data_IF_642127340639
#
_entry.id   IF_642127340639
#
_cell.length_a   1.000
_cell.length_b   1.000
_cell.length_c   1.000
_cell.angle_alpha   90.00
_cell.angle_beta   90.00
_cell.angle_gamma   90.00
#
_symmetry.space_group_name_H-M   'P 1'
#
loop_
_entity.id
_entity.type
_entity.pdbx_description
1 polymer ?
#
# COMPACT_ATOMS: atom_id res chain seq x y z
N UNK A 1 6.67 -7.00 10.55
CA UNK A 1 7.23 -6.21 9.39
C UNK A 1 7.16 -6.24 8.17
N UNK A 2 6.54 -7.39 7.29
CA UNK A 2 7.29 -7.67 5.94
C UNK A 2 5.99 -7.24 5.69
N UNK A 3 4.95 -7.57 6.26
CA UNK A 3 3.33 -6.93 5.59
C UNK A 3 2.67 -5.37 5.50
N UNK A 4 3.90 -4.60 6.31
CA UNK A 4 3.87 -3.06 6.66
C UNK A 4 4.64 -2.50 5.95
N UNK A 5 5.47 -3.11 5.53
CA UNK A 5 6.52 -2.62 4.54
C UNK A 5 6.23 -3.18 2.93
N UNK A 6 5.00 -4.09 2.77
CA UNK A 6 4.46 -4.20 1.56
C UNK A 6 3.40 -3.48 1.24
N UNK A 7 2.72 -3.20 2.48
CA UNK A 7 1.17 -2.17 2.40
C UNK A 7 1.73 -0.93 1.61
N UNK A 8 3.05 -0.21 2.41
CA UNK A 8 3.33 0.94 2.05
C UNK A 8 3.55 1.17 0.48
N UNK A 9 4.88 0.17 0.38
CA UNK A 9 4.97 -0.35 -0.91
C UNK A 9 4.52 -0.46 -2.37
N UNK A 10 3.16 -0.98 -1.63
CA UNK A 10 1.84 -1.57 -2.37
C UNK A 10 1.14 -0.14 -2.88
N UNK A 11 0.80 0.92 -2.11
CA UNK A 11 0.30 2.05 -1.44
C UNK A 11 1.06 2.83 -2.34
N UNK A 12 2.37 3.22 -2.46
CA UNK A 12 2.75 4.58 -2.50
C UNK A 12 2.64 4.95 -4.22
N UNK A 13 2.66 3.97 -5.14
CA UNK A 13 2.27 4.25 -6.68
C UNK A 13 0.96 4.85 -6.60
N UNK A 14 0.25 3.87 -6.32
CA UNK A 14 -1.40 4.61 -6.32
C UNK A 14 -1.58 5.81 -5.77
N UNK A 15 -1.06 5.95 -4.50
CA UNK A 15 -1.10 7.64 -3.78
C UNK A 15 -0.39 9.10 -4.43
N UNK A 16 0.50 8.94 -5.07
CA UNK A 16 1.19 9.66 -5.61
C UNK A 16 1.15 9.58 -7.32
N UNK A 17 1.20 8.82 -7.89
CA UNK A 17 0.63 8.62 -9.76
C UNK A 17 -0.73 8.01 -9.48
N UNK A 18 -1.73 8.18 -9.43
CA UNK A 18 -2.86 6.96 -9.56
C UNK A 18 -3.10 6.52 -11.23
N UNK A 19 -3.54 7.34 -11.58
CA UNK A 19 -3.33 7.32 -13.12
C UNK A 19 -2.01 6.22 -14.00
N UNK A 20 -0.60 5.94 -13.68
CA UNK A 20 -0.07 5.21 -14.13
C UNK A 20 -0.16 3.97 -13.30
N UNK A 21 -0.48 3.92 -12.28
CA UNK A 21 -0.97 2.59 -11.29
C UNK A 21 -1.97 2.31 -11.88
N UNK A 22 -3.31 3.03 -12.20
CA UNK A 22 -4.52 2.21 -13.11
C UNK A 22 -4.02 1.50 -13.98
N UNK A 23 -3.32 2.65 -15.32
CA UNK A 23 -2.83 1.64 -16.47
C UNK A 23 -2.12 1.01 -16.58
N UNK A 24 -0.94 0.58 -15.49
CA UNK A 24 0.01 -0.60 -15.64
C UNK A 24 -0.97 -1.58 -15.22
N UNK A 25 -1.80 -1.41 -14.05
CA UNK A 25 -2.71 -2.61 -13.76
C UNK A 25 -3.51 -3.07 -15.01
N UNK A 26 -4.27 -2.07 -15.53
CA UNK A 26 -5.21 -2.63 -16.63
C UNK A 26 -4.06 -3.26 -17.80
N UNK A 27 -3.23 -3.24 -17.93
CA UNK A 27 -1.58 -3.90 -19.20
C UNK A 27 -1.90 -5.02 -18.33
N UNK A 28 -1.60 -5.22 -17.02
CA UNK A 28 -0.97 -6.36 -16.82
C UNK A 28 -2.33 -7.47 -16.11
N UNK A 29 -3.62 -7.08 -16.03
CA UNK A 29 -4.66 -7.78 -15.26
C UNK A 29 -5.40 -7.92 -16.46
N UNK A 30 -5.76 -6.90 -17.27
CA UNK A 30 -6.78 -7.00 -18.69
C UNK A 30 -6.20 -7.37 -19.90
N UNK A 31 -4.82 -6.76 -20.03
CA UNK A 31 -3.76 -7.16 -21.77
C UNK A 31 -4.25 -8.38 -21.73
N UNK A 32 -3.98 -9.26 -20.93
CA UNK A 32 -4.00 -10.78 -21.54
C UNK A 32 -5.35 -11.29 -21.96
N UNK A 33 -6.31 -10.83 -21.78
CA UNK A 33 -7.43 -10.68 -22.09
C UNK A 33 -8.41 -10.25 -22.81
N UNK A 34 -8.00 -8.49 -23.24
CA UNK A 34 -8.52 -7.61 -23.94
C UNK A 34 -7.53 -6.93 -24.90
N UNK A 35 -7.36 -6.95 -26.49
CA UNK A 35 -6.39 -6.42 -27.12
C UNK A 35 -6.27 -4.55 -26.69
N UNK A 36 -7.62 -4.15 -26.23
CA UNK A 36 -7.91 -2.71 -26.28
C UNK A 36 -7.56 -2.45 -24.56
N UNK A 37 -6.89 -3.22 -23.47
CA UNK A 37 -6.72 -3.01 -22.64
C UNK A 37 -6.14 -1.36 -22.14
N UNK A 38 -5.21 -1.46 -22.65
CA UNK A 38 -4.24 0.04 -22.70
C UNK A 38 -5.23 1.42 -23.09
N UNK A 39 -6.59 1.77 -23.78
CA UNK A 39 -7.29 2.44 -24.35
C UNK A 39 -8.11 3.03 -23.72
N UNK A 40 -8.45 2.29 -22.10
CA UNK A 40 -8.93 2.18 -21.25
C UNK A 40 -8.97 3.60 -20.40
N UNK A 41 -9.81 4.77 -20.59
CA UNK A 41 -9.59 5.95 -19.87
C UNK A 41 -10.51 5.63 -18.75
N UNK A 42 -10.21 5.60 -17.46
CA UNK A 42 -10.45 5.69 -16.18
C UNK A 42 -11.07 7.01 -15.75
N UNK A 43 -12.78 6.78 -15.34
CA UNK A 43 -12.98 8.66 -14.51
C UNK A 43 -12.45 8.63 -13.78
N UNK A 44 -12.76 10.47 -13.65
CA UNK A 44 -11.90 10.81 -12.26
C UNK A 44 -12.40 10.29 -11.20
N UNK A 45 -13.46 9.85 -10.89
CA UNK A 45 -13.92 9.19 -9.32
C UNK A 45 -13.37 7.75 -9.09
N UNK A 46 -12.77 7.45 -10.35
CA UNK A 46 -11.94 6.10 -10.08
C UNK A 46 -10.69 6.70 -9.88
N UNK A 47 -10.35 7.39 -9.99
CA UNK A 47 -8.68 7.88 -9.67
C UNK A 47 -8.67 8.46 -8.21
N UNK A 48 -9.88 9.56 -8.13
CA UNK A 48 -9.97 9.62 -6.41
C UNK A 48 -9.82 8.20 -5.66
N UNK A 49 -10.76 7.50 -5.68
CA UNK A 49 -11.33 6.52 -5.45
C UNK A 49 -9.63 5.06 -4.76
N UNK A 50 -8.68 4.79 -6.41
CA UNK A 50 -7.69 4.45 -6.04
C UNK A 50 -6.53 5.23 -5.09
N UNK A 51 -6.48 6.57 -5.28
CA UNK A 51 -5.52 6.99 -4.70
C UNK A 51 -6.00 6.89 -3.31
N UNK A 52 -7.23 7.30 -2.70
CA UNK A 52 -7.82 7.31 -1.44
C UNK A 52 -7.71 6.14 -0.80
N UNK A 53 -7.85 4.95 -1.38
CA UNK A 53 -7.25 3.40 -1.29
C UNK A 53 -5.69 3.13 -0.98
N UNK A 54 -4.96 3.87 -1.78
CA UNK A 54 -3.68 3.98 -1.82
C UNK A 54 -3.14 4.28 -0.36
N UNK A 55 -4.07 5.84 -0.16
CA UNK A 55 -3.48 6.42 1.34
C UNK A 55 -4.03 5.25 2.53
N UNK A 56 -5.05 4.71 2.37
CA UNK A 56 -5.13 4.29 3.52
C UNK A 56 -4.33 3.21 3.82
N UNK A 57 -3.61 2.34 2.99
CA UNK A 57 -2.63 1.09 2.44
C UNK A 57 -1.49 2.08 3.57
N UNK A 58 -0.80 2.95 2.68
CA UNK A 58 0.03 3.62 3.67
C UNK A 58 -0.15 3.92 4.75
N UNK A 59 -1.26 4.50 5.25
CA UNK A 59 -1.46 4.58 6.52
C UNK A 59 -1.32 3.73 7.52
N UNK A 60 -2.69 2.46 6.87
CA UNK A 60 -2.46 1.33 8.07
C UNK A 60 -0.78 0.64 7.77
N UNK A 61 0.23 0.60 6.99
CA UNK A 61 1.54 0.06 6.94
C UNK A 61 2.64 1.07 7.97
N UNK A 62 2.01 2.44 7.78
CA UNK A 62 2.69 3.01 9.12
C UNK A 62 2.40 3.38 10.57
N UNK A 63 1.17 2.89 10.57
CA UNK A 63 1.01 2.74 11.85
C UNK A 63 1.29 1.14 12.55
N UNK A 64 1.16 0.15 11.55
CA UNK A 64 1.66 -1.00 11.96
C UNK A 64 3.14 -0.84 12.54
N UNK A 65 3.78 -0.25 11.64
CA UNK A 65 5.39 -0.33 11.71
C UNK A 65 5.46 0.36 13.08
N UNK A 66 4.26 1.71 13.52
CA UNK A 66 4.60 2.00 15.36
C UNK A 66 4.12 1.31 15.85
N UNK A 67 3.30 0.45 15.63
CA UNK A 67 2.42 -0.42 17.07
C UNK A 67 3.82 -1.85 17.11
N UNK A 68 4.54 -2.15 16.05
CA UNK A 68 5.77 -3.22 15.68
C UNK A 68 7.05 -2.41 17.31
N UNK A 69 7.19 -1.56 16.93
CA UNK A 69 8.27 -0.61 17.30
C UNK A 69 8.31 -0.41 18.84
N UNK A 70 6.82 -0.09 19.43
CA UNK A 70 6.69 -0.07 20.19
C UNK A 70 6.30 -1.23 21.18
N UNK A 71 6.15 -2.11 20.72
CA UNK A 71 6.15 -3.84 21.02
C UNK A 71 7.59 -4.22 21.56
N UNK A 72 8.59 -4.01 21.06
CA UNK A 72 9.91 -4.01 21.32
C UNK A 72 10.69 -3.63 22.03
N UNK A 73 10.43 -2.18 22.32
CA UNK A 73 10.77 -1.60 23.44
C UNK A 73 10.45 -1.92 24.89
N UNK A 74 9.10 -2.98 24.97
CA UNK A 74 8.15 -3.38 25.98
C UNK A 74 8.44 -4.42 26.33
N UNK A 75 9.47 -5.39 25.63
CA UNK A 75 9.58 -6.80 26.06
C UNK A 75 11.30 -6.30 26.84
N UNK A 76 11.98 -5.25 26.30
CA UNK A 76 13.25 -4.80 26.97
C UNK A 76 13.25 -4.28 28.40
N UNK A 77 12.60 -3.72 28.70
CA UNK A 77 12.58 -3.42 30.00
C UNK A 77 11.86 -4.64 30.68
N UNK A 78 11.41 -5.78 30.64
CA UNK A 78 10.70 -7.05 31.31
C UNK A 78 11.91 -7.61 31.54
N UNK A 79 13.30 -7.61 31.08
CA UNK A 79 14.42 -8.20 31.04
C UNK A 79 15.34 -8.47 32.23
N UNK A 80 15.38 -7.03 32.74
CA UNK A 80 16.54 -6.50 33.90
C UNK A 80 16.16 -6.71 35.49
N UNK A 81 14.92 -7.44 35.78
CA UNK A 81 14.37 -7.54 36.60
C UNK A 81 14.48 -8.99 37.35
N UNK A 82 15.29 -9.84 37.04
CA UNK A 82 15.88 -11.29 37.52
C UNK A 82 17.39 -11.29 37.61
N UNK A 83 18.25 -10.30 38.49
CA UNK A 83 18.88 -11.12 39.14
C UNK A 83 19.70 -10.73 40.41
#
# INVERSE_FOLDING_TARGET
MLLELLSIATGLPGALFPERTIRTGARLLLGPVYENADELTPRDWYVRAVRLQSVGMVVAGVFGLAQARRGEDADDENGEQND
#
